data_IF_235754924484
#
_entry.id   IF_235754924484
#
_cell.length_a   1.000
_cell.length_b   1.000
_cell.length_c   1.000
_cell.angle_alpha   90.00
_cell.angle_beta   90.00
_cell.angle_gamma   90.00
#
_symmetry.space_group_name_H-M   'P 1'
#
loop_
_entity.id
_entity.type
_entity.pdbx_description
1 polymer ?
#
# COMPACT_ATOMS: atom_id res chain seq x y z
N UNK A 1 -0.84 16.16 19.34
CA UNK A 1 0.77 16.27 19.60
C UNK A 1 1.67 14.88 18.72
N UNK A 2 0.76 14.28 18.18
CA UNK A 2 1.56 13.18 17.40
C UNK A 2 1.36 13.97 15.88
N UNK A 3 0.86 14.71 15.47
CA UNK A 3 1.18 14.74 13.83
C UNK A 3 2.43 15.57 14.16
N UNK A 4 2.74 16.50 15.20
CA UNK A 4 3.61 17.34 15.29
C UNK A 4 5.21 17.09 14.85
N UNK A 5 5.25 15.08 15.39
CA UNK A 5 6.04 14.48 15.25
C UNK A 5 6.79 13.96 13.99
N UNK A 6 6.01 13.92 13.13
CA UNK A 6 6.25 13.16 11.74
C UNK A 6 7.15 13.53 10.69
N UNK A 7 7.91 12.98 10.44
CA UNK A 7 8.89 13.54 9.62
C UNK A 7 8.57 13.42 8.06
N UNK A 8 7.68 12.70 7.94
CA UNK A 8 6.77 11.66 6.77
C UNK A 8 5.32 11.58 6.48
N UNK A 9 4.86 12.05 5.38
CA UNK A 9 3.36 12.33 5.57
C UNK A 9 2.98 10.69 5.55
N UNK A 10 1.89 10.67 6.28
CA UNK A 10 1.19 9.04 6.43
C UNK A 10 0.80 8.35 5.14
N UNK A 11 1.08 7.36 4.43
CA UNK A 11 0.74 7.00 3.48
C UNK A 11 -0.14 5.60 3.50
N UNK A 12 -1.13 5.01 2.95
CA UNK A 12 -1.80 4.05 2.85
C UNK A 12 -1.35 2.42 1.79
N UNK A 13 -1.12 1.52 2.36
CA UNK A 13 -0.93 0.42 1.20
C UNK A 13 -2.56 -0.16 1.45
N UNK A 14 -2.76 -0.60 0.38
CA UNK A 14 -4.24 -1.46 0.41
C UNK A 14 -4.83 -2.29 -0.92
N UNK A 15 -5.11 -2.95 -0.91
CA UNK A 15 -5.90 -3.69 -1.80
C UNK A 15 -6.36 -1.91 -2.95
N UNK A 16 -6.85 -2.97 -4.25
CA UNK A 16 -6.92 -2.15 -5.40
C UNK A 16 -8.52 -1.62 -5.64
N UNK A 17 -9.16 -0.37 -5.66
CA UNK A 17 -10.06 0.30 -5.78
C UNK A 17 -11.05 -0.54 -6.77
N UNK A 18 -11.31 -1.92 -6.82
CA UNK A 18 -11.62 -2.84 -7.32
C UNK A 18 -12.90 -3.71 -6.67
N UNK A 19 -13.47 -4.69 -7.26
CA UNK A 19 -14.21 -5.83 -6.30
C UNK A 19 -13.25 -7.23 -6.24
N UNK A 20 -12.68 -8.01 -5.42
CA UNK A 20 -12.43 -9.23 -5.43
C UNK A 20 -12.64 -9.77 -6.51
N UNK A 21 -11.69 -10.18 -7.15
CA UNK A 21 -11.85 -10.62 -8.90
C UNK A 21 -11.68 -12.52 -8.09
N UNK A 22 -12.26 -12.95 -8.72
CA UNK A 22 -12.12 -15.10 -8.62
C UNK A 22 -11.13 -15.85 -8.97
N UNK A 23 -10.29 -14.47 -10.18
CA UNK A 23 -9.41 -15.55 -11.54
C UNK A 23 -7.78 -15.72 -10.07
N UNK A 24 -7.02 -16.27 -9.80
CA UNK A 24 -5.58 -16.20 -9.09
C UNK A 24 -4.69 -15.16 -9.37
N UNK A 25 -4.83 -14.62 -10.42
CA UNK A 25 -3.84 -13.97 -10.74
C UNK A 25 -3.96 -12.93 -10.73
N UNK A 26 -5.57 -11.96 -11.23
CA UNK A 26 -5.99 -11.01 -10.83
C UNK A 26 -6.27 -10.77 -9.32
N UNK A 27 -6.52 -11.82 -8.38
CA UNK A 27 -6.50 -11.66 -6.71
C UNK A 27 -5.09 -11.80 -6.43
N UNK A 28 -3.87 -11.57 -6.77
CA UNK A 28 -2.89 -11.79 -6.20
C UNK A 28 -2.31 -10.25 -6.77
N UNK A 29 -3.45 -9.43 -8.04
CA UNK A 29 -2.64 -8.09 -8.78
C UNK A 29 -3.34 -7.44 -7.63
N UNK A 30 -4.38 -7.41 -7.40
CA UNK A 30 -5.44 -6.63 -6.28
C UNK A 30 -4.64 -6.59 -4.95
N UNK A 31 -4.24 -7.95 -4.08
CA UNK A 31 -3.69 -7.66 -2.68
C UNK A 31 -2.53 -7.13 -2.62
N UNK A 32 -2.33 -6.29 -1.67
CA UNK A 32 -0.66 -5.83 -1.52
C UNK A 32 0.31 -6.60 -1.61
N UNK A 33 0.95 -6.43 -2.13
CA UNK A 33 2.11 -7.04 -1.94
C UNK A 33 3.64 -6.77 -1.21
N UNK A 34 4.57 -7.15 -0.90
CA UNK A 34 5.66 -6.88 0.11
C UNK A 34 6.47 -5.92 -0.71
N UNK A 35 6.40 -5.65 -2.39
CA UNK A 35 7.07 -5.25 -3.02
C UNK A 35 6.08 -3.41 -3.14
N UNK A 36 4.93 -3.82 -3.34
CA UNK A 36 3.99 -2.46 -2.56
C UNK A 36 4.37 -1.83 -1.52
N UNK A 37 4.88 -2.59 -0.06
CA UNK A 37 5.11 -2.08 1.38
C UNK A 37 6.63 -1.05 0.72
N UNK A 38 7.64 -1.86 0.06
CA UNK A 38 8.91 -1.49 -0.13
C UNK A 38 9.07 -0.47 -0.94
N UNK A 39 7.97 0.06 -2.27
CA UNK A 39 7.91 0.96 -2.46
C UNK A 39 7.14 1.94 -1.89
N UNK A 40 6.31 1.99 -1.20
CA UNK A 40 5.68 2.89 -0.33
C UNK A 40 6.85 3.68 1.03
N UNK A 41 7.47 3.03 1.09
CA UNK A 41 8.29 2.63 2.33
C UNK A 41 9.57 3.75 1.78
N UNK A 42 10.17 3.55 0.70
CA UNK A 42 11.16 3.94 0.04
C UNK A 42 10.70 5.68 -0.79
N UNK A 43 9.64 5.76 -0.87
CA UNK A 43 9.08 6.77 -1.77
C UNK A 43 8.77 8.02 -0.70
N UNK A 44 9.10 7.71 0.71
CA UNK A 44 8.65 9.17 1.80
C UNK A 44 10.45 9.27 1.71
N UNK A 45 11.10 9.07 1.26
CA UNK A 45 12.44 10.08 1.83
C UNK A 45 13.05 9.99 0.56
#
# INVERSE_FOLDING_TARGET
>A
KALDSLDAPIVRVAARAVPMPYNDSLERATIPSQQDLVAAVRGLF
#
